data_IF_279051042607
#
_entry.id   IF_279051042607
#
_cell.length_a   1.000
_cell.length_b   1.000
_cell.length_c   1.000
_cell.angle_alpha   90.00
_cell.angle_beta   90.00
_cell.angle_gamma   90.00
#
_symmetry.space_group_name_H-M   'P 1'
#
loop_
_entity.id
_entity.type
_entity.pdbx_description
1 polymer ?
#
# COMPACT_ATOMS: atom_id res chain seq x y z
N UNK A 1 -14.90 -22.77 22.91
CA UNK A 1 -14.76 -23.65 21.60
C UNK A 1 -15.36 -22.76 20.11
N UNK A 2 -16.24 -22.23 20.45
CA UNK A 2 -17.06 -21.02 19.28
C UNK A 2 -16.19 -20.19 18.80
N UNK A 3 -15.35 -19.28 19.61
CA UNK A 3 -14.21 -18.28 19.78
C UNK A 3 -13.45 -19.03 19.28
N UNK A 4 -12.88 -20.00 19.28
CA UNK A 4 -11.56 -20.88 18.64
C UNK A 4 -11.83 -21.52 16.77
N UNK A 5 -13.54 -21.89 16.68
CA UNK A 5 -13.93 -21.90 15.57
C UNK A 5 -14.03 -20.65 14.72
N UNK A 6 -14.38 -19.84 15.40
CA UNK A 6 -14.60 -18.16 14.61
C UNK A 6 -13.44 -17.75 14.67
N UNK A 7 -12.20 -17.80 15.06
CA UNK A 7 -10.43 -17.57 15.23
C UNK A 7 -10.25 -17.99 14.07
N UNK A 8 -10.55 -19.28 13.86
CA UNK A 8 -9.97 -20.17 12.92
C UNK A 8 -10.19 -19.74 11.32
N UNK A 9 -11.69 -19.53 10.99
CA UNK A 9 -12.15 -19.05 10.20
C UNK A 9 -11.96 -18.06 9.31
N UNK A 10 -12.21 -16.62 10.67
CA UNK A 10 -11.43 -15.37 10.47
C UNK A 10 -10.39 -15.46 9.67
N UNK A 11 -9.06 -16.47 10.26
CA UNK A 11 -7.75 -16.88 9.79
C UNK A 11 -7.95 -17.07 8.24
N UNK A 12 -8.88 -17.88 8.18
CA UNK A 12 -8.59 -18.91 6.50
C UNK A 12 -9.11 -17.93 5.71
N UNK A 13 -9.94 -16.72 6.15
CA UNK A 13 -10.81 -15.59 5.54
C UNK A 13 -9.25 -14.85 4.71
N UNK A 14 -9.10 -14.26 6.12
CA UNK A 14 -7.44 -13.41 6.08
C UNK A 14 -6.69 -13.84 4.83
N UNK A 15 -6.05 -14.94 5.15
CA UNK A 15 -5.40 -16.19 4.05
C UNK A 15 -5.54 -15.62 2.75
N UNK A 16 -7.05 -16.02 2.56
CA UNK A 16 -7.59 -15.88 0.68
C UNK A 16 -7.46 -14.41 0.40
N UNK A 17 -8.09 -13.70 1.46
CA UNK A 17 -7.79 -12.29 1.07
C UNK A 17 -6.78 -11.64 0.60
N UNK A 18 -5.50 -11.96 1.11
CA UNK A 18 -4.01 -11.77 1.57
C UNK A 18 -3.74 -12.30 -0.27
N UNK A 19 -3.89 -13.45 -0.52
CA UNK A 19 -3.45 -14.18 -1.77
C UNK A 19 -4.41 -13.55 -2.93
N UNK A 20 -5.58 -13.24 -2.56
CA UNK A 20 -6.11 -12.74 -3.77
C UNK A 20 -5.44 -11.34 -4.06
N UNK A 21 -5.07 -10.38 -2.92
CA UNK A 21 -4.57 -9.59 -2.94
C UNK A 21 -3.31 -9.02 -3.87
N UNK A 22 -2.36 -10.02 -3.14
CA UNK A 22 -1.05 -10.46 -3.72
C UNK A 22 -1.20 -10.78 -5.15
N UNK A 23 -2.40 -11.17 -5.72
CA UNK A 23 -2.31 -11.95 -7.11
C UNK A 23 -2.56 -10.80 -7.82
N UNK A 24 -3.54 -10.03 -7.64
CA UNK A 24 -4.30 -8.86 -7.99
C UNK A 24 -3.42 -7.56 -8.34
N UNK A 25 -2.42 -7.45 -7.18
CA UNK A 25 -1.59 -6.65 -7.51
C UNK A 25 -0.39 -6.72 -8.34
N UNK A 26 -0.05 -7.83 -8.29
CA UNK A 26 1.10 -8.50 -9.39
C UNK A 26 0.37 -8.23 -10.83
N UNK A 27 -0.87 -8.73 -11.04
CA UNK A 27 -1.30 -8.42 -12.44
C UNK A 27 -1.80 -7.02 -12.32
N UNK A 28 -1.79 -6.36 -12.20
CA UNK A 28 -1.82 -4.50 -11.74
C UNK A 28 -0.39 -4.40 -12.13
N UNK A 29 0.75 -4.91 -11.79
CA UNK A 29 2.03 -4.51 -11.44
C UNK A 29 2.44 -4.44 -13.29
N UNK A 30 2.12 -5.78 -13.46
CA UNK A 30 2.75 -5.80 -14.87
C UNK A 30 2.08 -5.03 -15.91
N UNK A 31 0.98 -5.07 -15.74
CA UNK A 31 -0.30 -4.62 -17.12
C UNK A 31 0.07 -3.27 -16.97
N UNK A 32 0.35 -2.30 -15.96
CA UNK A 32 0.47 -0.98 -15.66
C UNK A 32 1.55 -0.35 -15.92
N UNK A 33 3.29 -1.26 -15.73
CA UNK A 33 3.84 -1.51 -16.05
C UNK A 33 4.62 -1.71 -17.59
N UNK A 34 4.46 -2.42 -18.23
CA UNK A 34 3.95 -3.25 -19.50
C UNK A 34 3.60 -1.43 -20.51
N UNK A 35 2.16 -1.07 -20.16
CA UNK A 35 1.61 -0.80 -20.68
C UNK A 35 2.14 0.95 -20.60
N UNK A 36 2.37 1.51 -19.66
CA UNK A 36 2.88 2.50 -19.28
C UNK A 36 4.31 2.84 -19.94
N UNK A 37 5.49 1.89 -19.95
CA UNK A 37 6.63 2.10 -20.82
C UNK A 37 6.18 2.22 -22.19
N UNK A 38 4.94 1.41 -22.68
CA UNK A 38 4.82 1.70 -24.15
C UNK A 38 3.85 3.12 -24.64
N UNK A 39 3.10 3.64 -23.64
CA UNK A 39 2.65 5.14 -23.73
C UNK A 39 3.41 5.81 -23.02
N UNK A 40 4.69 5.68 -22.94
CA UNK A 40 5.56 6.92 -21.91
C UNK A 40 4.97 7.36 -20.91
N UNK A 41 3.65 7.03 -20.47
CA UNK A 41 3.33 7.52 -19.30
C UNK A 41 3.96 7.33 -17.74
N UNK A 42 4.20 8.44 -17.26
CA UNK A 42 4.68 8.36 -15.45
C UNK A 42 3.99 7.60 -14.85
N UNK A 43 2.62 7.94 -15.01
CA UNK A 43 2.01 7.83 -13.90
C UNK A 43 1.82 6.79 -13.92
N UNK A 44 1.27 6.15 -15.11
CA UNK A 44 0.53 4.33 -14.82
C UNK A 44 2.27 3.53 -14.56
N UNK A 45 3.39 4.15 -15.06
CA UNK A 45 4.46 3.40 -14.49
C UNK A 45 5.25 3.66 -13.04
N UNK A 46 4.28 4.88 -12.49
CA UNK A 46 4.65 4.90 -11.20
C UNK A 46 3.68 4.29 -10.00
N UNK A 47 2.50 3.93 -10.66
CA UNK A 47 1.08 3.34 -9.96
C UNK A 47 1.62 1.30 -10.31
N UNK A 48 1.84 1.19 -11.23
CA UNK A 48 2.75 0.02 -11.57
C UNK A 48 3.38 -1.13 -10.71
N UNK A 49 4.51 0.03 -10.38
CA UNK A 49 5.78 0.10 -9.00
C UNK A 49 5.17 0.04 -7.53
N UNK A 50 4.09 0.84 -7.50
CA UNK A 50 3.75 1.03 -6.39
C UNK A 50 2.83 -0.15 -5.89
N UNK A 51 2.34 -0.54 -6.69
CA UNK A 51 1.65 -2.35 -6.49
C UNK A 51 2.52 -3.38 -6.29
N UNK A 52 3.60 -3.28 -7.23
CA UNK A 52 5.15 -4.54 -6.44
C UNK A 52 5.16 -3.93 -5.13
N UNK A 53 5.27 -2.94 -4.73
CA UNK A 53 5.89 -2.40 -3.05
C UNK A 53 4.88 -3.12 -2.52
N UNK A 54 3.35 -2.90 -3.08
CA UNK A 54 2.06 -3.31 -2.06
C UNK A 54 2.51 -4.86 -1.70
N UNK A 55 2.66 -5.68 -3.23
CA UNK A 55 2.64 -6.95 -3.12
C UNK A 55 3.94 -7.45 -2.37
N UNK A 56 5.01 -6.76 -2.21
CA UNK A 56 6.22 -7.26 -1.13
C UNK A 56 5.77 -6.70 0.05
N UNK A 57 5.44 -5.88 0.65
CA UNK A 57 4.96 -4.84 2.18
C UNK A 57 4.00 -6.40 2.56
N UNK A 58 2.86 -6.44 1.65
CA UNK A 58 1.81 -7.63 2.03
C UNK A 58 2.19 -9.01 2.37
N UNK A 59 3.03 -9.59 1.43
CA UNK A 59 3.99 -10.91 1.73
C UNK A 59 4.79 -10.85 3.00
N UNK A 60 6.09 -9.75 3.45
CA UNK A 60 6.01 -9.53 4.70
C UNK A 60 5.42 -9.28 5.95
N UNK A 61 4.47 -8.59 5.63
CA UNK A 61 3.20 -8.98 6.72
C UNK A 61 2.67 -10.23 6.60
N UNK A 62 2.61 -10.66 5.50
CA UNK A 62 1.76 -12.31 5.68
C UNK A 62 2.95 -12.93 6.64
N UNK A 63 3.85 -12.94 6.51
CA UNK A 63 5.35 -13.64 7.05
C UNK A 63 5.03 -13.79 8.54
N UNK A 64 5.02 -12.26 9.12
CA UNK A 64 4.45 -11.44 10.18
C UNK A 64 3.37 -12.01 10.91
N UNK A 65 2.26 -12.62 10.40
CA UNK A 65 1.08 -13.06 10.99
C UNK A 65 1.25 -14.77 10.74
N UNK A 66 2.24 -15.75 10.52
CA UNK A 66 2.47 -16.74 10.31
C UNK A 66 3.88 -16.94 11.39
N UNK A 67 4.85 -15.95 11.79
CA UNK A 67 6.13 -16.72 12.39
C UNK A 67 5.85 -16.38 14.00
N UNK A 68 6.59 -17.02 14.28
CA UNK A 68 7.08 -16.96 16.08
C UNK A 68 7.86 -15.62 16.36
N UNK A 69 7.28 -15.19 17.66
CA UNK A 69 7.68 -14.07 18.31
C UNK A 69 9.38 -13.82 17.93
N UNK A 70 10.33 -14.52 17.50
CA UNK A 70 11.59 -14.26 17.48
C UNK A 70 12.73 -14.02 16.26
N UNK A 71 11.82 -13.05 15.47
CA UNK A 71 12.58 -12.20 14.39
C UNK A 71 12.47 -11.41 14.33
N UNK A 72 12.46 -10.10 15.29
CA UNK A 72 12.53 -8.59 15.17
C UNK A 72 13.23 -8.13 14.22
N UNK A 73 14.95 -8.39 14.30
CA UNK A 73 15.36 -8.10 13.53
C UNK A 73 15.66 -8.05 11.75
N UNK A 74 14.77 -9.35 11.58
CA UNK A 74 14.51 -9.04 9.96
C UNK A 74 13.12 -8.59 9.40
N UNK A 75 12.70 -8.50 10.64
CA UNK A 75 10.91 -7.44 10.42
C UNK A 75 11.61 -6.12 10.23
N UNK A 76 12.00 -5.57 11.14
CA UNK A 76 12.41 -4.33 11.10
C UNK A 76 13.66 -3.73 9.90
N UNK A 77 13.94 -4.68 9.33
CA UNK A 77 14.80 -4.43 7.74
C UNK A 77 13.84 -4.92 6.57
N UNK A 78 12.87 -5.39 6.98
CA UNK A 78 11.85 -6.29 5.58
C UNK A 78 11.54 -4.78 5.70
N UNK A 79 10.59 -4.07 6.73
CA UNK A 79 9.49 -2.55 6.77
C UNK A 79 10.57 -1.84 6.21
N UNK A 80 11.89 -1.51 7.09
CA UNK A 80 12.81 -0.79 6.35
C UNK A 80 12.73 -0.10 4.45
N UNK A 81 13.39 -1.48 4.27
CA UNK A 81 13.63 -2.07 3.18
C UNK A 81 12.22 -1.55 2.63
N UNK A 82 10.79 -2.07 2.61
CA UNK A 82 9.82 -1.64 2.23
C UNK A 82 9.86 0.56 2.09
N UNK A 83 10.00 0.92 3.15
CA UNK A 83 9.89 2.33 3.50
C UNK A 83 10.74 2.78 2.31
N UNK A 84 11.71 2.46 2.38
CA UNK A 84 12.96 3.14 1.33
C UNK A 84 12.49 2.82 0.06
N UNK A 85 11.95 1.44 -0.11
CA UNK A 85 11.36 1.68 -1.77
C UNK A 85 10.56 2.31 -2.05
N UNK A 86 9.53 2.83 -1.44
CA UNK A 86 8.12 3.79 -1.52
C UNK A 86 9.08 5.50 -2.01
N UNK A 87 10.47 5.47 -0.84
CA UNK A 87 11.16 6.48 -0.79
C UNK A 87 11.71 6.91 -2.06
N UNK A 88 11.95 6.03 -2.77
CA UNK A 88 13.25 5.41 -4.09
C UNK A 88 11.70 5.66 -5.00
N UNK A 89 11.11 5.39 -4.97
CA UNK A 89 9.32 5.68 -5.59
C UNK A 89 9.54 6.65 -6.11
N UNK A 90 9.00 7.57 -4.77
CA UNK A 90 8.66 8.68 -5.00
C UNK A 90 9.89 9.70 -5.21
N UNK A 91 10.68 9.84 -5.04
CA UNK A 91 11.85 10.30 -5.96
C UNK A 91 12.04 10.10 -7.43
N UNK A 92 11.41 8.79 -7.69
CA UNK A 92 12.43 8.50 -9.37
C UNK A 92 10.43 8.91 -10.33
N UNK A 93 9.38 9.04 -9.74
CA UNK A 93 8.53 9.37 -9.97
C UNK A 93 8.77 11.11 -10.35
N UNK A 94 8.71 11.62 -9.52
CA UNK A 94 8.81 13.22 -8.97
C UNK A 94 10.15 13.48 -10.00
N UNK A 95 11.05 13.04 -9.91
CA UNK A 95 12.17 13.52 -10.89
C UNK A 95 11.52 13.10 -12.17
N UNK A 96 11.29 11.94 -12.88
CA UNK A 96 10.48 12.06 -14.25
C UNK A 96 9.08 12.63 -14.65
N UNK A 97 8.42 13.13 -13.56
CA UNK A 97 7.38 13.51 -13.83
C UNK A 97 7.57 15.46 -14.74
N UNK A 98 8.59 15.73 -13.48
CA UNK A 98 9.23 17.24 -14.00
C UNK A 98 9.82 17.06 -14.69
N UNK A 99 10.86 16.25 -15.08
CA UNK A 99 11.48 16.24 -16.66
C UNK A 99 10.78 15.90 -17.81
N UNK A 100 9.54 15.51 -17.94
CA UNK A 100 8.53 15.25 -18.83
C UNK A 100 7.89 16.61 -19.01
N UNK A 101 7.80 17.24 -18.18
CA UNK A 101 6.83 18.52 -17.86
C UNK A 101 7.82 19.39 -18.49
N UNK A 102 9.19 19.26 -18.44
CA UNK A 102 9.87 20.37 -19.12
C UNK A 102 10.27 20.15 -20.48
N UNK A 103 10.55 18.94 -20.78
CA UNK A 103 10.56 18.52 -21.82
C UNK A 103 9.80 18.82 -23.14
N UNK A 104 8.14 18.72 -22.29
CA UNK A 104 6.83 19.20 -23.13
C UNK A 104 6.55 17.46 -23.95
N UNK A 105 7.29 16.06 -23.43
CA UNK A 105 7.40 15.23 -23.67
C UNK A 105 5.90 14.13 -23.59
N UNK A 106 4.76 14.93 -24.38
CA UNK A 106 3.60 14.07 -23.87
C UNK A 106 3.14 12.56 -24.23
N UNK A 107 2.74 12.09 -23.32
CA UNK A 107 2.72 10.54 -23.22
C UNK A 107 1.46 10.35 -24.00
N UNK A 108 1.86 8.87 -24.71
CA UNK A 108 0.52 8.42 -25.69
C UNK A 108 -0.57 8.12 -24.61
N UNK A 109 -1.78 8.13 -25.25
CA UNK A 109 -2.73 7.66 -25.01
C UNK A 109 -2.39 6.27 -24.54
N UNK A 110 -3.25 5.63 -23.28
CA UNK A 110 -3.00 3.73 -23.00
C UNK A 110 -4.97 3.89 -22.23
N UNK A 111 -5.50 2.98 -23.66
CA UNK A 111 -6.74 2.78 -23.16
C UNK A 111 -6.75 1.22 -21.83
N UNK A 112 -5.56 0.92 -22.29
CA UNK A 112 -5.40 -0.67 -21.28
C UNK A 112 -4.90 0.19 -19.82
N UNK A 113 -4.23 1.15 -19.70
CA UNK A 113 -4.02 2.15 -18.31
C UNK A 113 -5.33 2.66 -18.07
N UNK A 114 -6.48 3.05 -18.66
CA UNK A 114 -7.84 3.52 -17.88
C UNK A 114 -8.35 2.74 -17.91
N UNK A 115 -8.60 1.70 -18.55
CA UNK A 115 -9.51 0.22 -17.81
C UNK A 115 -8.81 -0.10 -16.60
N UNK A 116 -7.31 -0.37 -16.36
CA UNK A 116 -6.87 -1.17 -15.31
C UNK A 116 -7.68 -0.08 -14.34
N UNK A 117 -6.85 1.45 -14.26
CA UNK A 117 -7.46 2.19 -13.45
C UNK A 117 -8.93 1.74 -12.87
N UNK A 118 -9.45 2.45 -13.90
CA UNK A 118 -10.87 2.12 -13.67
C UNK A 118 -11.62 1.02 -13.01
N UNK A 119 -10.84 -0.14 -13.48
CA UNK A 119 -11.17 -1.52 -12.65
C UNK A 119 -10.27 -1.26 -11.36
N UNK A 120 -9.47 -0.98 -10.74
CA UNK A 120 -8.67 -1.01 -9.88
C UNK A 120 -9.27 0.35 -8.41
N UNK A 121 -10.03 0.90 -9.16
CA UNK A 121 -10.89 2.03 -7.81
C UNK A 121 -11.95 1.35 -7.46
N UNK A 122 -12.27 0.57 -8.25
CA UNK A 122 -13.58 -0.51 -7.84
C UNK A 122 -13.17 -1.60 -6.89
N UNK A 123 -12.35 -2.45 -7.39
CA UNK A 123 -11.76 -3.54 -6.71
C UNK A 123 -10.92 -3.24 -5.75
N UNK A 124 -10.31 -2.29 -5.51
CA UNK A 124 -9.30 -2.09 -4.46
C UNK A 124 -10.17 -1.56 -3.08
N UNK A 125 -10.91 -0.79 -3.03
CA UNK A 125 -11.84 -0.53 -2.30
C UNK A 125 -12.79 -1.57 -1.43
N UNK A 126 -13.34 -2.63 -2.32
CA UNK A 126 -13.86 -4.02 -1.88
C UNK A 126 -12.65 -4.69 -1.34
N UNK A 127 -11.93 -4.83 -1.99
CA UNK A 127 -10.90 -5.71 -0.97
C UNK A 127 -10.29 -5.24 0.16
N UNK A 128 -10.49 -4.00 0.20
CA UNK A 128 -10.11 -3.17 1.59
C UNK A 128 -10.96 -3.30 2.63
N UNK A 129 -12.03 -3.01 2.61
CA UNK A 129 -13.03 -2.80 3.59
C UNK A 129 -13.14 -5.13 3.94
N UNK A 130 -13.19 -5.97 2.63
CA UNK A 130 -13.11 -7.05 3.10
C UNK A 130 -12.04 -7.68 4.34
N UNK A 131 -11.17 -6.68 4.14
CA UNK A 131 -9.72 -6.44 4.81
C UNK A 131 -9.40 -6.26 6.40
N UNK A 132 -10.33 -4.66 6.62
CA UNK A 132 -10.54 -4.03 7.38
C UNK A 132 -11.62 -5.30 8.54
N UNK A 133 -12.57 -5.88 7.64
CA UNK A 133 -13.84 -6.71 8.79
C UNK A 133 -12.84 -7.74 8.99
N UNK A 134 -12.29 -8.74 8.35
CA UNK A 134 -11.51 -9.55 9.15
C UNK A 134 -10.23 -8.75 10.46
N UNK A 135 -9.50 -8.26 9.76
CA UNK A 135 -8.40 -7.08 10.89
C UNK A 135 -9.52 -7.18 12.46
N UNK A 136 -10.47 -6.10 12.17
CA UNK A 136 -11.28 -6.18 13.33
C UNK A 136 -12.07 -7.21 13.90
N UNK A 137 -12.11 -8.37 13.38
CA UNK A 137 -12.43 -9.34 13.93
C UNK A 137 -11.44 -10.45 14.91
N UNK A 138 -10.16 -10.39 13.75
CA UNK A 138 -9.08 -11.11 14.48
C UNK A 138 -7.69 -9.85 15.55
N UNK A 139 -8.13 -8.83 15.56
CA UNK A 139 -7.62 -7.84 16.56
C UNK A 139 -5.99 -7.81 16.23
N UNK A 140 -5.75 -8.10 13.99
CA UNK A 140 -5.09 -7.95 13.88
C UNK A 140 -4.26 -6.27 13.21
N UNK A 141 -2.80 -5.90 13.57
CA UNK A 141 -2.57 -4.42 13.16
C UNK A 141 -2.02 -4.60 11.74
N UNK A 142 -1.29 -5.78 11.83
CA UNK A 142 -0.50 -6.16 10.50
C UNK A 142 -2.15 -5.94 9.30
N UNK A 143 -3.10 -6.34 9.38
CA UNK A 143 -4.14 -6.75 8.35
C UNK A 143 -4.68 -4.89 8.63
N UNK A 144 -5.02 -4.65 9.58
CA UNK A 144 -4.95 -3.16 8.97
C UNK A 144 -4.56 -2.04 8.75
N UNK A 145 -2.97 -2.45 8.50
CA UNK A 145 -2.18 -1.79 8.12
C UNK A 145 -2.22 -2.38 6.41
N UNK A 146 -2.23 -3.23 5.99
CA UNK A 146 -2.56 -3.78 4.80
C UNK A 146 -3.52 -3.44 4.09
N UNK A 147 -4.91 -3.11 4.80
CA UNK A 147 -5.71 -2.39 4.47
C UNK A 147 -5.98 -1.61 4.02
N UNK A 148 -5.32 -0.58 5.33
CA UNK A 148 -4.48 1.06 4.64
C UNK A 148 -4.09 1.03 3.44
N UNK A 149 -3.66 0.42 2.97
CA UNK A 149 -2.52 0.57 1.95
C UNK A 149 -3.64 0.10 0.78
N UNK A 150 -4.21 -0.86 0.71
CA UNK A 150 -5.15 -1.05 -0.62
C UNK A 150 -5.91 -0.02 -0.56
N UNK A 151 -6.27 0.45 0.43
CA UNK A 151 -7.23 1.70 0.24
C UNK A 151 -5.97 3.25 -1.16
N UNK A 152 -5.02 2.97 -0.27
CA UNK A 152 -4.29 4.34 -0.49
C UNK A 152 -3.86 3.88 -2.45
N UNK A 153 -4.15 2.49 -2.84
CA UNK A 153 -4.12 2.17 -3.86
C UNK A 153 -5.24 2.22 -4.45
N UNK A 154 -6.55 2.12 -3.49
CA UNK A 154 -7.24 2.90 -4.57
C UNK A 154 -7.32 4.07 -4.85
N UNK A 155 -6.93 5.41 -3.96
CA UNK A 155 -6.56 6.78 -4.36
C UNK A 155 -5.66 6.99 -5.40
N UNK A 156 -4.87 6.35 -5.15
CA UNK A 156 -3.75 6.32 -6.57
C UNK A 156 -4.42 5.76 -7.82
N UNK A 157 -5.16 4.68 -7.82
CA UNK A 157 -5.69 4.70 -9.09
C UNK A 157 -6.92 5.45 -9.52
N UNK A 158 -7.65 6.44 -8.71
CA UNK A 158 -8.47 7.01 -8.86
C UNK A 158 -7.54 8.60 -9.66
N UNK A 159 -6.33 9.06 -9.22
CA UNK A 159 -5.77 9.74 -9.74
C UNK A 159 -4.99 9.52 -11.23
N UNK A 160 -4.31 8.37 -10.84
CA UNK A 160 -4.17 8.14 -12.37
C UNK A 160 -5.08 7.79 -13.42
N UNK A 161 -6.47 7.17 -13.25
CA UNK A 161 -7.57 7.32 -14.12
C UNK A 161 -7.70 8.62 -14.21
N UNK A 162 -8.09 9.58 -13.70
CA UNK A 162 -8.15 11.27 -13.73
C UNK A 162 -7.26 11.40 -14.66
N UNK A 163 -6.04 11.62 -14.57
CA UNK A 163 -4.43 11.73 -15.49
C UNK A 163 -4.56 11.56 -16.80
N UNK A 164 -4.57 9.65 -16.79
CA UNK A 164 -5.04 9.35 -18.58
C UNK A 164 -6.24 9.89 -19.18
N UNK A 165 -7.45 9.57 -17.74
CA UNK A 165 -8.99 9.99 -18.63
C UNK A 165 -8.89 11.23 -19.11
N UNK A 166 -7.91 12.79 -18.46
CA UNK A 166 -7.87 13.68 -19.28
C UNK A 166 -7.22 13.84 -20.17
N UNK A 167 -5.68 13.11 -20.61
CA UNK A 167 -5.28 12.94 -21.82
C UNK A 167 -5.59 12.78 -22.73
N UNK A 168 -6.67 11.34 -22.72
CA UNK A 168 -7.37 10.72 -23.94
C UNK A 168 -8.60 11.85 -24.21
N UNK A 169 -9.25 12.39 -23.42
CA UNK A 169 -10.45 12.92 -23.52
C UNK A 169 -10.44 14.78 -24.30
N UNK A 170 -9.37 14.80 -23.89
CA UNK A 170 -9.28 16.58 -23.89
C UNK A 170 -7.91 16.77 -24.87
N UNK A 171 -6.74 15.72 -24.96
CA UNK A 171 -5.11 15.73 -25.32
C UNK A 171 -4.44 16.99 -24.35
N UNK A 172 -5.07 16.78 -23.21
CA UNK A 172 -4.04 17.56 -22.12
C UNK A 172 -2.45 16.48 -21.33
N UNK A 173 -1.65 17.11 -22.53
CA UNK A 173 -0.49 16.23 -22.60
C UNK A 173 0.16 16.53 -21.29
N UNK A 174 -0.14 17.56 -20.20
CA UNK A 174 0.63 17.84 -19.15
C UNK A 174 -0.73 16.83 -17.56
N UNK A 175 -1.56 16.17 -18.25
CA UNK A 175 -2.26 15.54 -17.22
C UNK A 175 -1.92 14.80 -16.57
N UNK A 176 -1.48 13.55 -17.24
CA UNK A 176 -0.20 12.46 -17.32
C UNK A 176 1.19 12.64 -15.87
N UNK A 177 1.77 13.62 -16.25
CA UNK A 177 2.86 14.16 -15.36
C UNK A 177 2.42 14.82 -14.10
N UNK A 178 1.62 15.66 -14.58
CA UNK A 178 0.65 16.19 -12.93
C UNK A 178 0.31 15.12 -12.03
N UNK A 179 -0.76 13.87 -12.84
CA UNK A 179 -1.49 13.24 -11.57
C UNK A 179 -0.19 12.29 -10.72
N UNK A 180 1.13 12.28 -11.90
CA UNK A 180 2.32 11.55 -11.09
C UNK A 180 2.98 12.29 -10.07
N UNK A 181 2.91 13.81 -10.17
CA UNK A 181 3.51 14.54 -8.92
C UNK A 181 2.05 14.54 -7.98
N UNK A 182 1.25 14.59 -8.04
CA UNK A 182 0.51 14.38 -7.35
C UNK A 182 0.05 13.39 -6.38
N UNK A 183 1.04 11.94 -7.19
CA UNK A 183 0.69 10.47 -6.02
C UNK A 183 2.14 10.87 -5.42
N UNK A 184 3.01 11.66 -5.81
CA UNK A 184 4.43 11.66 -5.50
C UNK A 184 4.21 11.93 -3.34
N UNK A 185 3.63 13.07 -2.92
CA UNK A 185 3.65 13.26 -1.75
C UNK A 185 2.82 11.90 -0.78
N UNK A 186 1.62 11.56 -1.46
CA UNK A 186 1.12 9.95 -0.82
C UNK A 186 2.15 9.37 -0.80
N UNK A 187 3.07 8.41 -2.04
CA UNK A 187 3.77 7.57 -1.59
C UNK A 187 5.02 7.55 -1.24
N UNK A 188 5.51 9.30 -0.68
CA UNK A 188 6.45 9.59 0.11
C UNK A 188 6.22 9.40 1.39
N UNK A 189 4.58 9.86 1.88
CA UNK A 189 3.87 9.59 3.06
C UNK A 189 4.24 7.70 3.91
N UNK A 190 3.80 7.33 2.80
CA UNK A 190 4.07 5.81 3.08
C UNK A 190 5.35 5.43 3.21
N UNK A 191 6.11 5.58 2.15
CA UNK A 191 7.87 5.33 2.84
C UNK A 191 8.03 6.28 4.13
N UNK A 192 7.58 7.17 4.23
CA UNK A 192 8.02 7.61 5.80
C UNK A 192 7.23 6.70 7.53
N UNK A 193 5.97 6.53 6.70
CA UNK A 193 5.21 5.70 7.80
C UNK A 193 5.72 4.55 7.96
N UNK A 194 6.23 3.63 7.10
CA UNK A 194 6.74 2.41 7.36
C UNK A 194 8.35 2.56 7.44
N UNK A 195 9.22 3.94 7.40
CA UNK A 195 10.09 4.00 8.05
C UNK A 195 9.78 3.84 9.81
N UNK A 196 9.19 4.83 9.85
CA UNK A 196 8.89 5.23 11.44
C UNK A 196 8.81 3.77 12.43
N UNK A 197 8.47 2.79 11.40
CA UNK A 197 7.65 1.78 12.42
C UNK A 197 6.63 2.08 13.11
N UNK A 198 5.75 2.30 12.77
CA UNK A 198 4.46 2.79 13.72
C UNK A 198 4.07 1.02 14.33
N UNK A 199 5.29 0.64 15.46
CA UNK A 199 4.84 0.06 16.54
C UNK A 199 6.15 -0.01 17.65
N UNK A 200 6.39 1.08 17.42
CA UNK A 200 7.32 1.41 18.90
C UNK A 200 6.86 2.72 19.54
N UNK A 201 6.12 2.96 19.97
CA UNK A 201 5.53 4.08 21.39
C UNK A 201 4.74 3.84 22.07
N UNK A 202 4.61 2.44 22.06
CA UNK A 202 3.47 2.02 23.55
C UNK A 202 4.60 0.60 24.04
N UNK A 203 5.71 0.61 23.82
CA UNK A 203 6.81 -0.13 24.64
C UNK A 203 8.07 0.63 25.12
N UNK A 204 7.23 1.52 26.18
CA UNK A 204 8.29 1.76 27.59
C UNK A 204 7.54 2.72 28.36
N UNK A 205 6.48 1.85 29.16
CA UNK A 205 5.62 2.80 30.51
C UNK A 205 5.46 1.23 31.17
N UNK A 206 6.19 0.28 31.49
CA UNK A 206 5.45 -0.50 32.16
C UNK A 206 7.14 -0.94 33.32
N UNK A 207 7.76 0.11 33.49
CA UNK A 207 9.02 -0.08 34.47
C UNK A 207 9.05 1.17 35.61
N UNK A 208 7.96 1.00 36.64
CA UNK A 208 7.83 1.51 37.74
C UNK A 208 6.50 1.66 38.29
N UNK A 209 5.85 0.36 38.59
CA UNK A 209 5.67 0.01 40.04
C UNK A 209 4.75 -0.80 39.75
N UNK A 210 5.81 -2.16 40.65
CA UNK A 210 5.35 -3.31 41.30
C UNK A 210 5.62 -3.73 42.47
N UNK A 211 4.59 -3.25 43.20
CA UNK A 211 3.83 -3.76 44.77
C UNK A 211 4.33 -3.31 45.70
N UNK A 212 3.65 -3.63 46.93
CA UNK A 212 2.18 -3.54 47.63
C UNK A 212 2.31 -2.96 48.60
N UNK A 213 1.34 -2.10 49.42
CA UNK A 213 0.82 -2.00 50.43
C UNK A 213 -0.68 -1.33 51.06
N UNK A 214 -1.32 -2.13 51.41
CA UNK A 214 -2.98 -2.05 51.52
C UNK A 214 -2.74 -1.17 53.20
N UNK A 215 -3.45 -0.05 53.90
CA UNK A 215 -3.60 0.47 55.09
C UNK A 215 -4.86 -0.57 55.38
N UNK A 216 -4.39 -1.39 56.41
CA UNK A 216 -5.82 -1.83 57.39
C UNK A 216 -6.23 -0.72 58.64
N UNK A 217 -7.46 -0.34 57.88
CA UNK A 217 -8.38 0.80 59.04
C UNK A 217 -8.21 -0.17 60.08
N UNK A 218 -8.49 0.19 61.56
CA UNK A 218 -8.95 -0.16 63.14
C UNK A 218 -9.68 -1.59 63.20
#
# INVERSE_FOLDING_TARGET
MRDTVQRTDLLRRGRRLEYLTLGWNLVEAVIAIGSGLAARSTALVGFGIDSLIESTSGAVLLWRLFGDEKSDLREERALMLVGLSFLALAAWVGWEAVSTLLSRAGPDESLVGIVLAAVSVVVMPILARAKRTVASGLGSRALEADSRQTDLCAYLSAILLVGLGLNALFGWWWADPAAALVMVPIIAREGMQALRGEECDDCHLDLSEAVPGSPVDD
#
